data_IF_429574298035
#
_entry.id   IF_429574298035
#
_cell.length_a   1.000
_cell.length_b   1.000
_cell.length_c   1.000
_cell.angle_alpha   90.00
_cell.angle_beta   90.00
_cell.angle_gamma   90.00
#
_symmetry.space_group_name_H-M   'P 1'
#
loop_
_entity.id
_entity.type
_entity.pdbx_description
1 polymer ?
#
# COMPACT_ATOMS: atom_id res chain seq x y z
N UNK A 1 -8.20 15.20 -13.39
CA UNK A 1 -8.23 15.22 -12.17
C UNK A 1 -8.37 13.63 -12.06
N UNK A 2 -10.25 13.66 -12.65
CA UNK A 2 -10.57 12.14 -12.24
C UNK A 2 -9.76 10.85 -12.78
N UNK A 3 -9.17 11.34 -14.27
CA UNK A 3 -8.15 9.95 -14.81
C UNK A 3 -7.24 9.59 -14.04
N UNK A 4 -6.58 10.81 -13.61
CA UNK A 4 -5.09 10.63 -12.84
C UNK A 4 -5.70 9.55 -11.31
N UNK A 5 -6.46 9.60 -10.83
CA UNK A 5 -6.98 9.40 -9.70
C UNK A 5 -7.73 7.83 -10.07
N UNK A 6 -8.27 7.23 -11.53
CA UNK A 6 -8.45 6.06 -11.93
C UNK A 6 -7.45 5.09 -12.20
N UNK A 7 -6.62 6.18 -12.86
CA UNK A 7 -5.47 5.27 -13.38
C UNK A 7 -4.31 4.76 -12.58
N UNK A 8 -4.04 5.93 -11.80
CA UNK A 8 -3.28 5.55 -10.36
C UNK A 8 -3.01 4.44 -9.50
N UNK A 9 -4.21 4.18 -8.98
CA UNK A 9 -4.50 2.66 -8.39
C UNK A 9 -4.21 1.55 -9.17
N UNK A 10 -4.08 1.34 -10.17
CA UNK A 10 -4.13 0.36 -11.44
C UNK A 10 -2.47 0.63 -11.50
N UNK A 11 -1.63 1.63 -11.81
CA UNK A 11 -0.69 1.73 -11.70
C UNK A 11 -0.02 0.76 -10.41
N UNK A 12 -0.63 1.26 -9.66
CA UNK A 12 0.10 0.90 -7.83
C UNK A 12 0.13 -1.10 -7.55
N UNK A 13 -0.98 -1.62 -8.76
CA UNK A 13 -0.89 -2.79 -8.59
C UNK A 13 0.51 -3.74 -8.76
N UNK A 14 1.13 -2.64 -9.94
CA UNK A 14 2.68 -3.66 -10.28
C UNK A 14 3.80 -2.91 -9.40
N UNK A 15 3.74 -1.73 -9.58
CA UNK A 15 4.76 -0.76 -8.88
C UNK A 15 4.75 -1.02 -7.51
N UNK A 16 4.43 -0.64 -7.01
CA UNK A 16 4.77 -1.02 -5.43
C UNK A 16 5.17 -2.49 -5.17
N UNK A 17 4.20 -3.33 -5.60
CA UNK A 17 4.80 -4.85 -5.62
C UNK A 17 6.50 -4.88 -5.58
N UNK A 18 6.67 -3.76 -6.91
CA UNK A 18 8.17 -4.14 -7.31
C UNK A 18 9.28 -3.54 -6.55
N UNK A 19 8.43 -2.44 -5.81
CA UNK A 19 9.76 -1.37 -4.89
C UNK A 19 9.52 -2.59 -3.60
N UNK A 20 8.67 -3.07 -2.96
CA UNK A 20 8.74 -3.41 -2.07
C UNK A 20 8.94 -5.06 -2.25
N UNK A 21 9.45 -6.05 -3.30
CA UNK A 21 9.66 -7.21 -3.31
C UNK A 21 10.86 -7.01 -2.58
N UNK A 22 12.10 -6.24 -2.58
CA UNK A 22 13.55 -6.64 -2.44
C UNK A 22 13.69 -6.30 -0.69
N UNK A 23 12.68 -5.35 0.02
CA UNK A 23 12.54 -4.96 1.26
C UNK A 23 13.21 -6.22 2.13
N UNK A 24 12.77 -7.14 2.50
CA UNK A 24 13.57 -8.26 3.25
C UNK A 24 14.08 -9.35 2.86
N UNK A 25 13.30 -9.78 1.41
CA UNK A 25 13.41 -10.67 0.59
C UNK A 25 14.78 -10.97 0.48
N UNK A 26 16.00 -9.52 -0.12
CA UNK A 26 16.75 -9.48 -0.68
C UNK A 26 17.82 -9.79 0.78
N UNK A 27 17.95 -9.28 1.62
CA UNK A 27 18.61 -9.35 2.86
C UNK A 27 18.61 -10.71 3.31
N UNK A 28 17.81 -11.38 3.26
CA UNK A 28 17.55 -13.26 3.40
C UNK A 28 18.38 -13.70 2.30
N UNK A 29 18.26 -13.39 1.19
CA UNK A 29 19.03 -14.20 0.27
C UNK A 29 20.33 -13.79 0.26
N UNK A 30 20.98 -13.00 0.46
CA UNK A 30 22.06 -12.31 0.66
C UNK A 30 23.05 -12.93 1.86
N UNK A 31 22.15 -13.46 3.09
CA UNK A 31 22.79 -13.91 4.33
C UNK A 31 22.34 -12.75 4.96
N UNK A 32 22.26 -11.24 4.77
CA UNK A 32 22.66 -10.18 5.31
C UNK A 32 21.96 -10.27 6.97
N UNK A 33 20.63 -10.83 7.03
CA UNK A 33 19.58 -10.78 7.87
C UNK A 33 20.39 -11.27 9.50
N UNK A 34 21.34 -12.03 9.28
CA UNK A 34 21.63 -12.75 10.37
C UNK A 34 22.83 -11.83 10.94
N UNK A 35 23.44 -11.23 10.35
CA UNK A 35 23.96 -9.41 10.58
C UNK A 35 23.31 -8.81 11.33
N UNK A 36 22.38 -8.92 10.62
CA UNK A 36 21.35 -7.50 11.36
C UNK A 36 20.93 -7.96 12.41
N UNK A 37 20.48 -9.77 12.61
CA UNK A 37 19.82 -10.06 14.30
C UNK A 37 20.72 -9.89 14.99
N UNK A 38 22.21 -9.73 14.92
CA UNK A 38 23.29 -9.48 16.01
C UNK A 38 23.21 -8.18 16.11
N UNK A 39 22.45 -7.15 15.87
CA UNK A 39 22.31 -5.86 16.17
C UNK A 39 21.64 -5.72 17.52
N UNK A 40 21.45 -4.73 18.27
CA UNK A 40 20.65 -4.86 19.25
C UNK A 40 19.36 -3.65 18.87
N UNK A 41 18.72 -3.97 17.68
CA UNK A 41 17.62 -3.60 16.84
C UNK A 41 16.59 -4.19 17.28
N UNK A 42 15.44 -4.14 17.79
CA UNK A 42 14.29 -4.67 17.92
C UNK A 42 13.89 -5.13 16.13
N UNK A 43 13.01 -6.29 16.04
CA UNK A 43 12.32 -6.76 15.06
C UNK A 43 11.59 -6.16 14.33
N UNK A 44 10.56 -5.11 14.79
CA UNK A 44 9.73 -4.92 14.08
C UNK A 44 10.44 -2.93 13.94
N UNK A 45 11.52 -2.55 14.82
CA UNK A 45 11.69 -1.11 14.45
C UNK A 45 12.39 -1.33 13.18
N UNK A 46 13.42 -2.70 12.88
CA UNK A 46 13.84 -2.68 11.22
C UNK A 46 12.55 -3.20 10.03
N UNK A 47 11.45 -3.73 10.47
CA UNK A 47 10.58 -3.80 9.57
C UNK A 47 9.47 -2.64 9.28
N UNK A 48 9.83 -1.43 10.41
CA UNK A 48 9.29 -0.19 10.53
C UNK A 48 10.02 0.78 9.21
N UNK A 49 11.38 0.80 9.79
CA UNK A 49 12.17 1.62 9.09
C UNK A 49 12.42 1.18 7.27
N UNK A 50 11.77 -0.88 7.27
CA UNK A 50 12.00 -0.50 5.19
C UNK A 50 10.58 -0.57 4.78
N UNK A 51 9.46 -0.42 5.85
CA UNK A 51 8.10 -0.12 5.35
C UNK A 51 8.08 1.53 4.94
N UNK A 52 8.58 1.88 6.34
CA UNK A 52 8.84 3.72 5.80
C UNK A 52 9.84 3.93 4.65
N UNK A 53 10.73 3.35 4.17
CA UNK A 53 11.54 3.74 2.68
C UNK A 53 10.53 3.13 1.93
N UNK A 54 9.99 2.54 1.62
CA UNK A 54 9.09 1.74 0.57
C UNK A 54 8.24 3.27 0.20
N UNK A 55 7.59 3.75 1.37
CA UNK A 55 6.45 4.71 1.52
C UNK A 55 6.93 6.18 1.13
N UNK A 56 7.58 6.20 1.77
CA UNK A 56 8.82 7.75 1.41
C UNK A 56 9.19 7.70 0.00
N UNK A 57 9.43 6.81 -0.82
CA UNK A 57 9.62 6.34 -2.20
C UNK A 57 8.42 6.75 -3.21
N UNK A 58 7.32 6.33 -2.54
CA UNK A 58 5.67 6.63 -3.14
C UNK A 58 5.58 7.56 -3.04
N UNK A 59 5.81 8.21 -2.02
CA UNK A 59 5.08 10.17 -1.99
C UNK A 59 6.65 10.68 -2.63
N UNK A 60 7.68 10.01 -2.43
CA UNK A 60 8.53 11.00 -3.59
C UNK A 60 7.89 10.65 -5.31
N UNK A 61 7.35 9.69 -5.56
CA UNK A 61 6.56 9.34 -7.04
C UNK A 61 5.44 10.35 -7.00
N UNK A 62 4.63 10.18 -6.03
CA UNK A 62 3.32 11.25 -6.13
C UNK A 62 3.47 12.69 -6.11
N UNK A 63 4.79 13.35 -5.33
CA UNK A 63 5.45 14.01 -5.51
C UNK A 63 6.06 15.29 -6.92
N UNK A 64 6.18 14.23 -7.52
CA UNK A 64 6.53 14.36 -8.99
C UNK A 64 5.25 14.73 -9.68
N UNK A 65 4.16 13.99 -9.50
CA UNK A 65 3.21 13.63 -10.30
C UNK A 65 2.07 15.19 -9.88
N UNK A 66 2.56 15.89 -8.62
CA UNK A 66 1.80 17.22 -8.36
C UNK A 66 2.47 18.64 -9.30
N UNK A 67 3.69 18.04 -10.43
CA UNK A 67 3.71 19.10 -11.31
C UNK A 67 2.22 18.98 -12.17
N UNK A 68 1.23 18.05 -12.43
CA UNK A 68 0.46 17.38 -13.35
C UNK A 68 -1.07 18.15 -12.91
N UNK A 69 -0.84 18.35 -11.59
CA UNK A 69 -1.99 19.51 -10.67
C UNK A 69 -1.62 20.59 -10.68
N UNK A 70 -0.07 20.93 -10.95
CA UNK A 70 0.44 22.50 -11.21
C UNK A 70 -0.35 23.19 -12.85
N UNK A 71 0.05 21.98 -13.67
CA UNK A 71 -0.54 22.37 -15.09
C UNK A 71 -2.15 22.67 -15.25
N UNK A 72 -2.77 21.42 -14.53
CA UNK A 72 -3.91 21.99 -14.42
C UNK A 72 -4.56 23.50 -14.16
N UNK A 73 -4.34 23.52 -12.93
CA UNK A 73 -4.37 25.03 -12.32
C UNK A 73 -3.95 26.00 -13.34
N UNK A 74 -2.84 26.20 -14.12
CA UNK A 74 -3.08 27.03 -14.66
C UNK A 74 -3.80 27.08 -16.03
N UNK A 75 -4.68 25.72 -16.71
CA UNK A 75 -4.50 25.65 -18.11
C UNK A 75 -6.39 25.82 -17.58
N UNK A 76 -6.90 25.08 -16.58
CA UNK A 76 -8.22 24.42 -15.88
C UNK A 76 -9.58 25.78 -15.14
N UNK A 77 -10.56 25.57 -15.66
CA UNK A 77 -10.98 26.69 -15.09
C UNK A 77 -12.06 25.60 -13.96
N UNK A 78 -12.51 26.04 -12.75
CA UNK A 78 -13.07 25.32 -12.16
C UNK A 78 -12.56 23.78 -11.45
N UNK A 79 -11.70 24.04 -10.60
CA UNK A 79 -10.93 22.88 -10.45
C UNK A 79 -11.05 23.01 -8.70
N UNK A 80 -11.71 21.67 -8.24
CA UNK A 80 -12.02 21.54 -6.67
C UNK A 80 -10.65 21.34 -6.13
N UNK A 81 -10.08 22.18 -5.54
CA UNK A 81 -8.29 21.56 -4.51
C UNK A 81 -8.98 21.62 -3.88
N UNK A 82 -9.91 21.16 -2.34
CA UNK A 82 -10.40 20.28 -1.86
C UNK A 82 -10.16 18.45 -2.16
N UNK A 83 -10.91 18.20 -3.04
CA UNK A 83 -10.97 17.63 -3.53
C UNK A 83 -9.37 16.42 -4.00
N UNK A 84 -8.68 17.97 -4.80
CA UNK A 84 -7.40 16.93 -5.63
C UNK A 84 -6.68 17.00 -4.55
N UNK A 85 -6.38 17.76 -3.33
CA UNK A 85 -5.65 17.14 -2.11
C UNK A 85 -5.73 16.31 -1.29
N UNK A 86 -7.46 16.04 -1.00
CA UNK A 86 -7.75 14.62 -0.49
C UNK A 86 -7.42 13.33 -1.11
N UNK A 87 -7.36 13.99 -2.53
CA UNK A 87 -7.52 12.75 -3.42
C UNK A 87 -5.75 12.15 -3.37
N UNK A 88 -5.19 13.09 -3.44
CA UNK A 88 -3.84 12.58 -3.33
C UNK A 88 -3.28 11.95 -2.01
N UNK A 89 -3.72 12.40 -1.19
CA UNK A 89 -3.51 12.28 0.09
C UNK A 89 -4.36 10.67 0.47
N UNK A 90 -5.57 10.19 -0.18
CA UNK A 90 -5.69 8.74 -0.48
C UNK A 90 -4.80 8.06 -1.16
N UNK A 91 -4.37 8.47 -2.56
CA UNK A 91 -3.26 7.62 -3.25
C UNK A 91 -2.06 7.60 -2.29
N UNK A 92 -1.90 8.19 -1.52
CA UNK A 92 -0.61 8.34 -0.44
C UNK A 92 -1.01 6.98 0.84
N UNK A 93 -2.20 6.77 1.21
CA UNK A 93 -2.77 5.66 2.15
C UNK A 93 -2.95 4.27 1.50
N UNK A 94 -3.40 4.86 -0.16
CA UNK A 94 -3.04 2.88 -0.88
C UNK A 94 -2.64 2.93 -1.28
N UNK A 95 -1.49 3.63 -1.60
CA UNK A 95 0.31 3.38 -1.34
C UNK A 95 0.72 2.69 -0.20
N UNK A 96 0.71 3.35 0.98
CA UNK A 96 0.71 2.51 2.57
C UNK A 96 0.51 1.19 2.71
N UNK A 97 -0.78 0.96 2.14
CA UNK A 97 -1.68 -0.17 2.32
C UNK A 97 -0.94 -0.84 1.49
N UNK A 98 -1.03 -1.18 0.05
CA UNK A 98 0.01 -1.88 -0.60
C UNK A 98 1.68 -1.94 -0.45
N UNK A 99 1.95 -1.43 0.33
CA UNK A 99 3.65 -1.46 0.70
C UNK A 99 3.80 -2.40 1.66
N UNK A 100 2.74 -2.06 2.64
CA UNK A 100 2.42 -3.04 3.70
C UNK A 100 2.61 -4.80 3.41
N UNK A 101 1.93 -4.77 2.33
CA UNK A 101 0.95 -5.98 2.12
C UNK A 101 2.41 -6.81 1.69
N UNK A 102 3.61 -5.23 0.34
CA UNK A 102 3.88 -6.15 -0.24
C UNK A 102 5.43 -6.51 0.83
N UNK A 103 5.70 -5.75 1.94
CA UNK A 103 6.92 -5.83 3.27
C UNK A 103 6.40 -7.08 3.47
N UNK A 104 4.85 -7.63 3.61
CA UNK A 104 4.69 -8.70 4.42
C UNK A 104 5.47 -9.79 3.19
N UNK A 105 4.63 -9.86 1.88
CA UNK A 105 4.93 -10.79 1.19
C UNK A 105 6.43 -11.21 0.97
N UNK A 106 7.41 -9.86 0.98
CA UNK A 106 8.84 -10.15 1.06
C UNK A 106 9.42 -10.79 2.07
N UNK A 107 9.14 -10.59 3.01
CA UNK A 107 9.05 -11.33 4.98
C UNK A 107 9.09 -12.63 4.64
N UNK A 108 8.05 -13.48 3.71
CA UNK A 108 7.60 -15.22 3.52
C UNK A 108 8.80 -15.73 2.82
N UNK A 109 9.32 -15.00 1.81
CA UNK A 109 10.26 -15.63 0.57
C UNK A 109 11.30 -15.11 0.66
N UNK A 110 12.66 -15.89 0.30
CA UNK A 110 13.82 -15.51 0.05
C UNK A 110 14.08 -14.85 -1.38
N UNK A 111 13.12 -15.27 -1.64
CA UNK A 111 12.94 -14.77 -3.34
C UNK A 111 12.80 -13.52 -3.79
N UNK A 112 13.42 -12.74 -4.65
CA UNK A 112 11.99 -11.23 -4.73
C UNK A 112 11.21 -11.56 -5.83
N UNK A 113 11.91 -12.34 -6.63
CA UNK A 113 10.51 -13.05 -7.86
C UNK A 113 9.54 -13.75 -7.47
N UNK A 114 9.38 -14.16 -6.12
CA UNK A 114 8.26 -15.08 -5.51
C UNK A 114 7.67 -13.96 -4.28
N UNK A 115 8.67 -13.38 -4.33
CA UNK A 115 7.78 -12.32 -3.24
C UNK A 115 7.43 -10.55 -4.35
N UNK A 116 7.18 -10.70 -5.09
CA UNK A 116 6.68 -10.30 -6.08
C UNK A 116 5.15 -10.50 -6.58
N UNK A 117 5.66 -11.74 -6.87
CA UNK A 117 4.33 -12.26 -7.53
C UNK A 117 3.13 -12.15 -6.15
N UNK A 118 3.71 -13.10 -5.18
CA UNK A 118 2.73 -13.04 -3.96
C UNK A 118 2.23 -11.47 -3.02
N UNK A 119 2.65 -10.19 -3.53
CA UNK A 119 2.46 -9.00 -3.42
C UNK A 119 1.45 -8.69 -4.57
N UNK A 120 2.08 -9.00 -5.92
CA UNK A 120 0.72 -8.32 -6.59
C UNK A 120 -0.48 -9.34 -6.38
N UNK A 121 -0.40 -10.76 -6.30
CA UNK A 121 -1.72 -11.18 -6.34
C UNK A 121 -2.54 -10.91 -4.87
N UNK A 122 -1.88 -10.61 -3.60
CA UNK A 122 -2.33 -9.67 -2.32
C UNK A 122 -3.51 -8.71 -2.87
N UNK A 123 -2.94 -7.43 -3.84
CA UNK A 123 -2.55 -6.35 -3.99
C UNK A 123 -4.05 -6.65 -4.68
N UNK A 124 -3.88 -7.26 -5.89
CA UNK A 124 -4.80 -7.69 -6.93
C UNK A 124 -6.22 -8.42 -6.04
N UNK A 125 -6.13 -8.86 -5.19
CA UNK A 125 -7.33 -9.31 -4.12
C UNK A 125 -7.63 -8.08 -3.82
N UNK A 126 -7.25 -7.32 -2.85
CA UNK A 126 -8.10 -6.15 -2.39
C UNK A 126 -8.46 -4.79 -3.38
N UNK A 127 -7.67 -4.76 -4.56
CA UNK A 127 -8.57 -4.21 -5.77
C UNK A 127 -10.08 -4.83 -6.50
N UNK A 128 -9.56 -6.07 -6.32
CA UNK A 128 -10.82 -6.68 -7.10
C UNK A 128 -12.02 -6.97 -6.61
N UNK A 129 -12.13 -6.54 -5.01
CA UNK A 129 -13.10 -7.17 -3.80
C UNK A 129 -14.46 -5.56 -4.55
N UNK A 130 -13.55 -4.93 -4.55
CA UNK A 130 -14.76 -3.66 -5.14
C UNK A 130 -15.65 -3.91 -6.41
N UNK A 131 -14.92 -4.66 -7.40
CA UNK A 131 -15.40 -4.96 -8.67
C UNK A 131 -16.39 -6.50 -8.54
N UNK A 132 -15.76 -6.96 -7.81
CA UNK A 132 -16.79 -8.67 -7.10
C UNK A 132 -17.69 -7.96 -6.35
N UNK A 133 -18.32 -6.80 -5.98
CA UNK A 133 -19.42 -6.83 -5.76
C UNK A 133 -20.57 -7.23 -6.59
N UNK A 134 -20.56 -6.87 -7.68
CA UNK A 134 -22.00 -7.16 -9.00
C UNK A 134 -22.11 -8.73 -8.61
N UNK A 135 -21.55 -9.78 -8.34
CA UNK A 135 -21.87 -10.92 -8.14
C UNK A 135 -22.22 -11.39 -6.56
N UNK A 136 -22.18 -10.65 -5.21
CA UNK A 136 -21.87 -11.08 -3.64
C UNK A 136 -23.40 -10.83 -3.58
N UNK A 137 -24.14 -11.35 -3.06
CA UNK A 137 -25.13 -11.92 -2.49
C UNK A 137 -25.84 -10.10 -1.44
N UNK A 138 -26.78 -9.49 -1.31
CA UNK A 138 -27.02 -8.33 -1.06
C UNK A 138 -26.64 -8.35 0.73
N UNK A 139 -26.39 -9.50 1.13
CA UNK A 139 -26.37 -9.82 2.87
C UNK A 139 -25.05 -9.50 3.16
N UNK A 140 -24.25 -10.30 2.02
CA UNK A 140 -22.70 -10.00 2.15
C UNK A 140 -22.23 -9.00 1.46
N UNK A 141 -22.46 -8.44 0.56
CA UNK A 141 -22.46 -6.60 -0.07
C UNK A 141 -21.77 -6.07 0.34
N UNK A 142 -22.51 -5.04 1.98
CA UNK A 142 -21.75 -4.45 2.99
C UNK A 142 -20.47 -4.74 3.60
N UNK A 143 -20.14 -6.00 3.67
CA UNK A 143 -18.61 -6.46 4.36
C UNK A 143 -17.63 -6.23 3.91
N UNK A 144 -18.00 -6.89 2.10
CA UNK A 144 -17.21 -7.20 1.41
C UNK A 144 -17.12 -5.70 0.31
N UNK A 145 -17.84 -4.48 0.52
CA UNK A 145 -17.34 -3.40 0.22
C UNK A 145 -16.63 -2.62 1.12
N UNK A 146 -16.84 -3.03 2.86
CA UNK A 146 -15.84 -2.61 3.85
C UNK A 146 -14.46 -2.82 3.89
N UNK A 147 -14.57 -3.87 3.04
CA UNK A 147 -12.92 -4.65 2.72
C UNK A 147 -12.06 -4.21 1.55
N UNK A 148 -12.75 -3.57 0.78
CA UNK A 148 -12.19 -2.95 -0.39
C UNK A 148 -11.51 -1.19 0.03
N UNK A 149 -10.46 -1.41 -0.80
CA UNK A 149 -9.22 -0.53 -0.66
C UNK A 149 -9.90 0.41 -1.10
N UNK A 150 -10.60 0.18 -2.66
CA UNK A 150 -10.84 1.13 -4.05
C UNK A 150 -12.53 1.87 -2.96
N UNK A 151 -12.74 1.55 -2.38
CA UNK A 151 -14.04 2.21 -1.64
C UNK A 151 -13.89 2.99 -1.06
N UNK A 152 -13.41 2.71 -0.14
CA UNK A 152 -12.61 3.80 0.90
C UNK A 152 -11.60 4.93 0.53
N UNK A 153 -10.88 4.71 -0.61
CA UNK A 153 -10.45 5.12 -1.34
C UNK A 153 -10.90 6.94 -2.50
N UNK A 154 -11.97 5.92 -3.02
CA UNK A 154 -13.54 6.28 -4.16
C UNK A 154 -14.06 7.72 -3.19
N UNK A 155 -14.06 7.57 -1.91
CA UNK A 155 -14.59 8.81 -0.87
C UNK A 155 -13.74 9.74 -0.60
N UNK A 156 -12.40 9.37 -0.31
CA UNK A 156 -11.31 10.34 -0.34
C UNK A 156 -11.03 11.15 -2.03
N UNK A 157 -11.23 10.66 -2.58
CA UNK A 157 -10.85 11.38 -3.74
C UNK A 157 -12.03 12.07 -4.21
N UNK A 158 -13.12 11.94 -3.73
CA UNK A 158 -14.51 13.42 -3.77
C UNK A 158 -14.34 14.17 -3.12
N UNK A 159 -13.27 14.61 -1.70
CA UNK A 159 -13.17 15.02 -1.03
C UNK A 159 -13.39 15.07 0.10
N UNK A 160 -13.65 14.08 0.76
CA UNK A 160 -14.67 13.59 1.68
C UNK A 160 -13.57 12.50 2.62
N UNK A 161 -13.15 13.43 3.66
CA UNK A 161 -12.36 12.73 4.99
C UNK A 161 -13.18 12.69 5.96
N UNK A 162 -13.62 10.78 5.67
CA UNK A 162 -14.23 10.18 6.98
C UNK A 162 -13.29 9.29 7.85
N UNK A 163 -13.41 9.67 8.79
CA UNK A 163 -12.47 8.96 9.94
C UNK A 163 -13.04 7.40 10.19
N UNK A 164 -13.80 6.92 9.57
CA UNK A 164 -14.01 5.44 8.93
C UNK A 164 -13.20 5.20 8.25
N UNK A 165 -12.50 5.77 6.99
CA UNK A 165 -11.73 5.71 5.95
C UNK A 165 -10.49 5.44 6.33
N UNK A 166 -9.86 6.30 7.25
CA UNK A 166 -8.78 6.30 7.94
C UNK A 166 -8.11 5.42 9.35
N UNK A 167 -9.25 4.98 9.75
CA UNK A 167 -9.37 4.10 10.58
C UNK A 167 -9.04 2.73 10.01
N UNK A 168 -9.25 2.72 8.81
CA UNK A 168 -9.24 1.09 8.00
C UNK A 168 -8.24 1.00 7.49
N UNK A 169 -7.97 2.11 6.73
CA UNK A 169 -6.04 1.92 5.94
C UNK A 169 -5.42 1.76 7.49
N UNK A 170 -5.10 2.39 8.36
CA UNK A 170 -4.83 2.31 9.78
C UNK A 170 -4.43 1.01 9.99
N UNK A 171 -5.62 -0.06 10.32
CA UNK A 171 -5.89 -1.12 10.74
C UNK A 171 -5.15 -2.65 9.79
N UNK A 172 -5.66 -2.01 8.45
CA UNK A 172 -5.23 -2.98 7.50
C UNK A 172 -3.24 -2.68 7.30
N UNK A 173 -2.96 -1.58 7.39
CA UNK A 173 -1.44 -1.76 7.71
C UNK A 173 -0.78 -2.18 9.05
N UNK A 174 -1.28 -1.84 10.03
CA UNK A 174 -0.90 -2.25 11.18
C UNK A 174 -0.96 -4.06 11.11
N UNK A 175 -2.43 -4.51 10.79
CA UNK A 175 -2.07 -5.69 10.24
C UNK A 175 -1.28 -6.45 9.52
N UNK A 176 -0.99 -6.02 8.39
CA UNK A 176 0.22 -6.74 7.51
C UNK A 176 1.48 -6.57 8.29
N UNK A 177 2.14 -5.12 8.92
CA UNK A 177 2.88 -5.38 9.64
C UNK A 177 3.35 -5.91 11.29
N UNK A 178 2.14 -6.36 11.58
CA UNK A 178 2.23 -7.08 12.95
C UNK A 178 2.61 -8.35 12.33
N UNK A 179 1.74 -9.33 11.40
CA UNK A 179 2.03 -10.22 10.63
C UNK A 179 3.47 -10.78 9.77
N UNK A 180 4.19 -9.47 9.73
CA UNK A 180 5.57 -9.30 9.32
C UNK A 180 6.53 -9.63 9.89
N UNK A 181 6.50 -8.61 11.13
CA UNK A 181 7.33 -9.06 12.12
C UNK A 181 6.93 -10.42 13.18
N UNK A 182 6.12 -10.74 13.22
CA UNK A 182 5.85 -11.78 13.96
C UNK A 182 6.50 -12.87 12.89
N UNK A 183 6.08 -12.98 11.45
CA UNK A 183 6.96 -13.68 10.82
C UNK A 183 8.26 -14.07 11.29
N UNK A 184 8.92 -12.66 11.26
CA UNK A 184 10.04 -12.67 11.11
C UNK A 184 11.11 -12.93 12.45
N UNK A 185 9.88 -12.48 13.50
CA UNK A 185 10.29 -13.60 14.79
C UNK A 185 9.96 -14.89 14.64
N UNK A 186 9.26 -15.68 14.80
CA UNK A 186 9.42 -17.00 14.08
C UNK A 186 10.68 -17.79 13.74
N UNK A 187 11.34 -17.01 12.62
CA UNK A 187 12.25 -17.54 11.99
C UNK A 187 13.51 -17.32 12.80
N UNK A 188 13.67 -15.99 13.75
CA UNK A 188 15.04 -15.72 14.20
C UNK A 188 15.03 -17.02 15.47
N UNK A 189 13.79 -17.75 15.86
CA UNK A 189 14.13 -19.18 17.04
C UNK A 189 14.46 -20.47 16.07
N UNK A 190 14.94 -20.44 14.58
CA UNK A 190 14.99 -21.78 13.91
C UNK A 190 16.33 -21.41 13.33
#
# INVERSE_FOLDING_TARGET
MRALFNITPLVYLFFIPAVSMSLVAREKNLGTIELINTLPIKTHEFVLGKYLASVTLIVAGLVITLVHLFTLIQVGTNIDYGAAICGYFGLALVGAVYASAGTFASSVTDNQVVAFIIAVFIVIVFWLLDKMLIFVPVGLAGFVQFMSVDYHFTNLSRGVIDSRNLIYFASVIGFFLFLTTKNMEVKKWK
#
